data_IF_451428861146
#
_entry.id   IF_451428861146
#
_cell.length_a   1.000
_cell.length_b   1.000
_cell.length_c   1.000
_cell.angle_alpha   90.00
_cell.angle_beta   90.00
_cell.angle_gamma   90.00
#
_symmetry.space_group_name_H-M   'P 1'
#
loop_
_entity.id
_entity.type
_entity.pdbx_description
1 polymer ?
#
# COMPACT_ATOMS: atom_id res chain seq x y z
N UNK A 1 15.23 21.46 12.37
CA UNK A 1 13.93 21.61 12.37
C UNK A 1 13.87 20.04 12.18
N UNK A 2 13.03 19.23 13.08
CA UNK A 2 13.08 17.59 12.91
C UNK A 2 11.15 17.78 12.50
N UNK A 3 11.10 17.71 11.75
CA UNK A 3 9.21 17.86 11.08
C UNK A 3 8.55 16.58 11.72
N UNK A 4 7.78 16.84 12.13
CA UNK A 4 6.93 15.19 12.80
C UNK A 4 6.86 14.64 11.96
N UNK A 5 7.10 13.84 11.48
CA UNK A 5 6.68 12.78 10.39
C UNK A 5 5.63 12.49 10.68
N UNK A 6 4.78 11.33 11.90
CA UNK A 6 3.57 11.38 12.35
C UNK A 6 2.56 12.65 12.22
N UNK A 7 2.77 13.21 12.51
CA UNK A 7 2.13 14.74 11.88
C UNK A 7 1.27 14.87 9.99
N UNK A 8 2.75 14.54 9.61
CA UNK A 8 2.16 14.45 7.89
C UNK A 8 1.84 13.76 7.74
N UNK A 9 2.18 12.58 8.37
CA UNK A 9 0.99 11.04 7.74
C UNK A 9 0.16 11.22 8.22
N UNK A 10 -0.37 11.70 9.20
CA UNK A 10 -1.65 11.95 9.37
C UNK A 10 -2.39 12.66 9.01
N UNK A 11 -1.92 14.30 8.24
CA UNK A 11 -2.51 14.87 7.43
C UNK A 11 -2.51 14.19 5.91
N UNK A 12 -2.21 12.68 5.75
CA UNK A 12 -2.75 12.40 4.68
C UNK A 12 -2.97 11.05 4.61
N UNK A 13 -3.41 10.58 5.91
CA UNK A 13 -3.74 9.28 5.91
C UNK A 13 -4.91 8.84 4.92
N UNK A 14 -5.89 9.70 4.40
CA UNK A 14 -6.89 9.67 3.25
C UNK A 14 -5.96 8.98 2.04
N UNK A 15 -5.06 9.95 1.80
CA UNK A 15 -5.21 9.39 0.66
C UNK A 15 -3.80 8.25 0.56
N UNK A 16 -3.05 7.60 1.78
CA UNK A 16 -2.69 6.52 1.86
C UNK A 16 -3.37 5.24 2.14
N UNK A 17 -4.24 5.38 2.72
CA UNK A 17 -5.78 4.07 2.94
C UNK A 17 -6.22 4.18 1.34
N UNK A 18 -6.32 4.81 0.75
CA UNK A 18 -7.22 5.25 -0.88
C UNK A 18 -5.88 4.17 -1.68
N UNK A 19 -5.11 4.71 -1.09
CA UNK A 19 -3.87 4.27 -2.62
C UNK A 19 -3.73 2.54 -1.99
N UNK A 20 -3.31 2.22 -0.61
CA UNK A 20 -2.93 1.06 -0.41
C UNK A 20 -4.54 0.47 -0.76
N UNK A 21 -5.54 0.49 -0.60
CA UNK A 21 -6.85 -0.01 -1.37
C UNK A 21 -7.36 -0.46 -2.32
N UNK A 22 -7.00 0.93 -3.41
CA UNK A 22 -6.37 0.50 -4.93
C UNK A 22 -5.96 -0.52 -5.09
N UNK A 23 -4.90 -0.71 -4.43
CA UNK A 23 -3.92 -1.41 -5.15
C UNK A 23 -4.11 -2.95 -4.72
N UNK A 24 -4.40 -2.65 -3.11
CA UNK A 24 -4.47 -4.73 -2.49
C UNK A 24 -6.18 -5.17 -2.88
N UNK A 25 -6.94 -4.13 -3.50
CA UNK A 25 -7.80 -4.44 -4.23
C UNK A 25 -9.33 -4.53 -3.11
N UNK A 26 -8.64 -4.37 -2.04
CA UNK A 26 -9.70 -4.85 -1.08
C UNK A 26 -9.99 -3.64 0.44
N UNK A 27 -10.76 -3.22 1.36
CA UNK A 27 -11.06 -2.79 2.18
C UNK A 27 -9.83 -3.06 3.10
N UNK A 28 -9.16 -2.07 3.09
CA UNK A 28 -7.89 -1.68 4.41
C UNK A 28 -8.82 -1.35 5.66
N UNK A 29 -8.67 -1.99 7.04
CA UNK A 29 -8.66 -1.66 8.18
C UNK A 29 -7.21 -0.81 8.90
N UNK A 30 -7.77 0.20 8.89
CA UNK A 30 -6.44 0.83 10.18
C UNK A 30 -6.20 0.61 11.01
N UNK A 31 -4.62 0.25 11.52
CA UNK A 31 -4.41 -0.34 12.54
C UNK A 31 -4.21 -1.78 12.78
N UNK A 32 -5.11 -2.77 11.87
CA UNK A 32 -4.74 -4.18 11.75
C UNK A 32 -4.79 -4.68 10.57
N UNK A 33 -4.50 -3.88 9.47
CA UNK A 33 -4.21 -4.09 8.26
C UNK A 33 -2.49 -3.98 7.54
N UNK A 34 -1.62 -5.08 7.88
CA UNK A 34 -0.05 -5.61 7.60
C UNK A 34 0.15 -3.98 6.34
N UNK A 35 -0.73 -4.19 4.91
CA UNK A 35 -0.41 -3.64 3.79
C UNK A 35 -1.08 -2.13 4.00
N UNK A 36 -1.95 -1.83 5.15
CA UNK A 36 -1.98 -0.21 5.61
C UNK A 36 -0.34 -0.14 6.21
N UNK A 37 0.23 -0.40 7.43
CA UNK A 37 1.83 -0.74 8.05
C UNK A 37 2.75 -0.11 7.17
N UNK A 38 2.62 -1.37 5.83
CA UNK A 38 3.96 -1.12 4.82
C UNK A 38 3.48 0.00 4.03
N UNK A 39 2.03 0.36 3.88
CA UNK A 39 1.61 1.62 3.07
C UNK A 39 2.41 3.08 3.67
N UNK A 40 2.34 3.19 4.70
CA UNK A 40 2.68 3.56 5.70
C UNK A 40 4.29 4.07 6.18
N UNK A 41 5.09 3.09 6.07
CA UNK A 41 6.36 3.20 6.06
C UNK A 41 6.99 3.12 4.19
N UNK A 42 6.36 3.31 3.60
CA UNK A 42 6.48 3.56 2.14
C UNK A 42 6.08 4.78 2.03
N UNK A 43 5.45 5.61 2.86
CA UNK A 43 5.16 7.20 2.35
C UNK A 43 6.10 7.81 3.54
N UNK A 44 7.05 7.28 4.67
CA UNK A 44 8.15 7.98 5.17
C UNK A 44 9.09 7.77 3.82
N UNK A 45 9.77 6.53 3.39
CA UNK A 45 10.49 6.11 2.73
C UNK A 45 10.01 7.60 1.22
N UNK A 46 9.17 7.64 0.72
CA UNK A 46 8.54 8.45 -0.77
C UNK A 46 9.28 10.04 0.33
N UNK A 47 8.47 10.45 1.81
CA UNK A 47 9.01 11.81 2.29
C UNK A 47 11.04 12.04 2.11
N UNK A 48 11.21 10.97 2.67
CA UNK A 48 12.74 10.17 2.75
C UNK A 48 13.74 10.94 1.59
N UNK A 49 13.40 10.19 0.24
CA UNK A 49 13.86 10.08 -0.94
C UNK A 49 13.73 11.31 -2.29
N UNK A 50 12.25 11.98 -1.96
CA UNK A 50 11.73 12.72 -2.86
C UNK A 50 13.03 14.06 -3.18
N UNK A 51 12.34 14.33 -4.22
CA UNK A 51 13.52 15.77 -4.80
C UNK A 51 12.17 16.19 -5.99
N UNK A 52 12.44 17.54 -5.73
CA UNK A 52 11.71 18.51 -6.11
C UNK A 52 11.78 18.89 -7.74
N UNK A 53 12.67 18.02 -7.78
CA UNK A 53 13.15 18.61 -9.16
C UNK A 53 12.75 18.00 -10.31
N UNK A 54 12.07 16.80 -9.32
CA UNK A 54 11.22 15.21 -10.34
C UNK A 54 9.76 15.63 -10.80
N UNK A 55 9.23 16.39 -9.94
CA UNK A 55 7.69 16.54 -10.05
C UNK A 55 7.34 16.35 -8.79
N UNK A 56 6.16 16.30 -8.67
CA UNK A 56 5.43 16.47 -7.59
C UNK A 56 4.90 15.41 -6.52
N UNK A 57 5.29 15.97 -4.97
CA UNK A 57 5.15 14.70 -4.05
C UNK A 57 4.21 13.42 -4.36
N UNK A 58 3.49 14.15 -4.19
CA UNK A 58 2.37 12.67 -3.82
C UNK A 58 2.31 12.07 -5.58
N UNK A 59 2.28 12.44 -6.09
CA UNK A 59 2.68 11.26 -7.83
C UNK A 59 3.28 10.37 -7.22
N UNK A 60 4.74 11.02 -6.54
CA UNK A 60 6.30 10.16 -6.66
C UNK A 60 5.75 9.16 -5.54
N UNK A 61 4.74 9.86 -4.17
CA UNK A 61 4.73 8.59 -3.19
C UNK A 61 3.56 8.00 -3.06
N UNK A 62 2.68 7.64 -4.02
CA UNK A 62 1.79 6.98 -5.07
C UNK A 62 2.08 5.84 -5.44
N UNK A 63 3.69 6.23 -6.15
CA UNK A 63 4.30 5.21 -6.56
C UNK A 63 5.36 4.20 -6.15
N UNK A 64 5.46 5.02 -4.83
CA UNK A 64 6.39 4.22 -3.66
C UNK A 64 5.86 3.04 -2.52
N UNK A 65 4.24 3.73 -2.48
CA UNK A 65 3.54 3.18 -1.83
C UNK A 65 2.77 1.98 -3.03
N UNK A 66 2.52 2.07 -3.74
CA UNK A 66 1.85 0.68 -4.77
C UNK A 66 2.98 0.03 -5.01
N UNK A 67 4.21 0.13 -5.17
CA UNK A 67 5.44 -0.82 -5.32
C UNK A 67 5.49 -1.67 -4.00
N UNK A 68 5.87 -1.01 -3.00
CA UNK A 68 6.00 -1.42 -2.03
C UNK A 68 4.80 -2.89 -0.89
N UNK A 69 3.48 -2.14 -1.41
CA UNK A 69 2.11 -2.67 -1.26
C UNK A 69 2.80 -4.21 -2.28
N UNK A 70 2.64 -3.97 -3.19
CA UNK A 70 2.98 -5.38 -4.07
C UNK A 70 3.68 -6.19 -3.85
N UNK A 71 4.73 -5.32 -3.15
CA UNK A 71 5.99 -6.46 -3.52
C UNK A 71 5.75 -7.50 -2.29
N UNK A 72 4.83 -6.76 -1.16
CA UNK A 72 4.57 -7.60 -0.25
C UNK A 72 2.95 -8.24 -0.62
N UNK A 73 2.20 -7.81 -1.15
CA UNK A 73 0.92 -8.95 -1.55
C UNK A 73 1.73 -10.16 -2.44
N UNK A 74 3.09 -10.08 -3.56
CA UNK A 74 3.14 -10.66 -3.98
C UNK A 74 4.43 -12.04 -2.90
N UNK A 75 4.95 -11.65 -1.83
CA UNK A 75 5.35 -12.77 -0.93
C UNK A 75 4.65 -13.08 -0.30
N UNK A 76 3.25 -12.80 0.16
CA UNK A 76 2.18 -12.92 0.97
C UNK A 76 1.48 -14.70 0.15
N UNK A 77 1.64 -13.70 -1.20
CA UNK A 77 0.95 -15.34 -2.02
C UNK A 77 1.86 -16.25 -2.76
N UNK A 78 2.98 -15.90 -2.30
CA UNK A 78 4.49 -16.85 -2.43
C UNK A 78 4.26 -18.05 -1.56
N UNK A 79 4.18 -17.70 -0.62
CA UNK A 79 4.01 -18.72 1.05
C UNK A 79 2.37 -19.07 0.96
N UNK A 80 2.24 -20.36 0.47
CA UNK A 80 1.16 -21.35 0.81
C UNK A 80 1.13 -20.86 2.32
N UNK A 81 -0.65 -20.01 2.66
CA UNK A 81 -0.40 -20.18 3.55
C UNK A 81 -0.83 -21.58 4.22
N UNK A 82 0.29 -21.80 5.59
CA UNK A 82 -0.23 -22.87 6.86
C UNK A 82 -0.80 -22.29 7.83
N UNK A 83 -1.61 -21.30 7.19
CA UNK A 83 -2.58 -20.74 8.41
C UNK A 83 -4.39 -21.27 8.10
N UNK A 84 -4.60 -21.59 9.58
CA UNK A 84 -5.45 -22.92 9.45
C UNK A 84 -7.14 -22.39 9.01
N UNK A 85 -7.51 -23.41 8.96
CA UNK A 85 -9.26 -23.27 7.96
C UNK A 85 -10.36 -22.27 9.24
N UNK A 86 -10.25 -20.76 9.10
CA UNK A 86 -10.78 -20.00 9.73
C UNK A 86 -10.84 -18.75 9.04
N UNK A 87 -11.50 -18.59 7.98
CA UNK A 87 -11.64 -17.14 7.31
C UNK A 87 -12.93 -17.09 6.02
N UNK A 88 -13.75 -17.65 5.87
CA UNK A 88 -14.66 -17.51 4.67
C UNK A 88 -15.23 -15.81 5.38
N UNK A 89 -14.85 -15.02 4.98
CA UNK A 89 -15.95 -13.78 5.22
C UNK A 89 -16.59 -13.25 4.42
N UNK A 90 -17.62 -13.59 3.84
CA UNK A 90 -18.38 -12.83 2.58
C UNK A 90 -18.47 -11.64 2.72
N UNK A 91 -18.42 -10.86 1.35
CA UNK A 91 -19.13 -9.74 0.67
C UNK A 91 -18.36 -9.11 -0.78
N UNK A 92 -19.32 -9.90 -1.76
CA UNK A 92 -19.58 -8.86 -2.91
C UNK A 92 -18.46 -8.14 -3.50
N UNK A 93 -17.54 -8.46 -4.64
CA UNK A 93 -17.10 -7.48 -5.41
C UNK A 93 -15.94 -8.45 -6.43
N UNK A 94 -16.94 -9.05 -7.70
CA UNK A 94 -15.95 -10.06 -8.53
C UNK A 94 -14.97 -8.63 -9.96
N UNK A 95 -13.91 -8.72 -9.95
CA UNK A 95 -13.11 -8.48 -11.19
C UNK A 95 -12.86 -7.46 -11.93
N UNK A 96 -11.78 -7.11 -11.85
CA UNK A 96 -11.11 -7.16 -13.38
C UNK A 96 -9.51 -8.03 -13.17
N UNK A 97 -9.35 -8.85 -13.68
CA UNK A 97 -8.07 -9.35 -14.10
C UNK A 97 -7.82 -8.74 -15.18
N UNK A 98 -6.73 -7.61 -15.59
CA UNK A 98 -6.09 -7.89 -16.57
C UNK A 98 -4.89 -7.05 -16.31
N UNK A 99 -3.53 -7.12 -17.35
CA UNK A 99 -2.42 -6.88 -17.15
C UNK A 99 -1.77 -5.86 -16.62
N UNK A 100 -1.10 -6.70 -15.92
CA UNK A 100 0.96 -6.20 -15.68
C UNK A 100 1.35 -7.22 -14.56
N UNK A 101 1.34 -8.11 -15.06
CA UNK A 101 2.18 -9.65 -14.47
C UNK A 101 2.49 -10.58 -15.65
N UNK A 102 2.24 -10.05 -16.74
CA UNK A 102 3.53 -10.53 -17.81
C UNK A 102 4.07 -9.83 -18.67
N UNK A 103 5.01 -9.01 -18.04
CA UNK A 103 5.99 -8.42 -19.46
C UNK A 103 7.74 -8.77 -18.39
N UNK A 104 8.01 -9.49 -18.12
CA UNK A 104 9.30 -10.18 -18.06
C UNK A 104 9.65 -10.83 -19.12
#
# INVERSE_FOLDING_TARGET
>A
MEQDINQLIADHYGFIIKTVSETSNRYVRIGDDDSFSIGLLAFQEAYEKYDDTKGPFLAFAKLVIRSRVIDYLRKENRQPNHDSLEDIQEAGGQFVKSTILCKL
#
